data_IF_820882241308
#
_entry.id   IF_820882241308
#
_cell.length_a   1.000
_cell.length_b   1.000
_cell.length_c   1.000
_cell.angle_alpha   90.00
_cell.angle_beta   90.00
_cell.angle_gamma   90.00
#
_symmetry.space_group_name_H-M   'P 1'
#
loop_
_entity.id
_entity.type
_entity.pdbx_description
1 polymer ?
#
# COMPACT_ATOMS: atom_id res chain seq x y z
N UNK A 1 -33.96 69.70 -7.21
CA UNK A 1 -34.56 68.66 -5.96
C UNK A 1 -35.80 68.51 -6.96
N UNK A 2 -36.27 67.06 -6.80
CA UNK A 2 -35.03 65.91 -7.17
C UNK A 2 -36.57 64.68 -7.71
N UNK A 3 -35.97 64.20 -8.84
CA UNK A 3 -35.61 62.53 -9.09
C UNK A 3 -36.89 62.14 -9.06
N UNK A 4 -37.40 62.20 -10.23
CA UNK A 4 -38.82 61.33 -11.03
C UNK A 4 -38.24 60.21 -11.68
N UNK A 5 -38.58 59.07 -10.67
CA UNK A 5 -38.73 57.84 -11.43
C UNK A 5 -39.54 58.12 -12.58
N UNK A 6 -39.73 56.87 -13.68
CA UNK A 6 -40.77 56.26 -14.36
C UNK A 6 -40.28 55.64 -15.40
N UNK A 7 -40.84 54.29 -15.90
CA UNK A 7 -40.97 54.37 -16.88
C UNK A 7 -40.52 52.57 -16.87
N UNK A 8 -41.22 51.53 -16.49
CA UNK A 8 -42.00 50.93 -16.67
C UNK A 8 -42.16 50.65 -18.51
N UNK A 9 -41.36 49.43 -18.78
CA UNK A 9 -42.15 48.18 -19.77
C UNK A 9 -43.26 48.69 -20.68
N UNK A 10 -43.37 48.35 -22.25
CA UNK A 10 -44.38 47.60 -22.97
C UNK A 10 -43.85 47.69 -23.88
N UNK A 11 -42.86 46.53 -24.83
CA UNK A 11 -43.71 45.55 -25.80
C UNK A 11 -44.41 45.80 -27.04
N UNK A 12 -43.79 44.71 -27.94
CA UNK A 12 -44.31 44.59 -29.51
C UNK A 12 -43.32 44.74 -30.51
N UNK A 13 -42.82 44.00 -30.91
CA UNK A 13 -42.64 42.52 -31.85
C UNK A 13 -42.65 43.23 -33.45
N UNK A 14 -41.88 42.06 -34.09
CA UNK A 14 -41.71 42.13 -35.75
C UNK A 14 -40.25 41.90 -35.95
N UNK A 15 -39.92 41.10 -35.92
CA UNK A 15 -39.47 40.46 -37.15
C UNK A 15 -38.91 40.60 -38.47
N UNK A 16 -38.46 40.70 -38.95
CA UNK A 16 -37.77 40.31 -40.44
C UNK A 16 -36.17 40.18 -40.89
N UNK A 17 -35.51 39.16 -40.78
CA UNK A 17 -34.31 38.84 -41.75
C UNK A 17 -32.97 39.89 -41.75
N UNK A 18 -32.16 39.77 -41.37
CA UNK A 18 -30.94 38.46 -42.41
C UNK A 18 -29.77 39.04 -42.93
N UNK A 19 -28.29 38.68 -42.62
CA UNK A 19 -27.63 38.85 -43.34
C UNK A 19 -26.41 40.19 -42.87
N UNK A 20 -25.50 40.43 -42.47
CA UNK A 20 -24.10 39.65 -42.34
C UNK A 20 -22.81 39.94 -41.60
N UNK A 21 -22.78 38.86 -40.59
CA UNK A 21 -21.50 39.20 -39.86
C UNK A 21 -20.94 37.98 -39.94
N UNK A 22 -19.66 37.37 -40.25
CA UNK A 22 -18.86 36.29 -40.07
C UNK A 22 -19.02 35.84 -38.78
N UNK A 23 -19.40 34.77 -38.45
CA UNK A 23 -18.57 33.71 -37.21
C UNK A 23 -17.17 33.51 -37.60
N UNK A 24 -16.18 33.63 -36.57
CA UNK A 24 -15.27 33.05 -36.34
C UNK A 24 -15.41 31.68 -35.29
N UNK A 25 -15.78 30.93 -36.22
CA UNK A 25 -15.41 29.40 -35.65
C UNK A 25 -13.86 29.31 -35.19
N UNK A 26 -13.83 28.93 -33.67
CA UNK A 26 -12.95 28.80 -32.96
C UNK A 26 -12.48 27.38 -33.44
N UNK A 27 -11.35 26.59 -33.38
CA UNK A 27 -11.67 25.41 -33.72
C UNK A 27 -11.63 24.80 -32.14
N UNK A 28 -13.18 23.34 -32.51
CA UNK A 28 -13.73 22.63 -31.44
C UNK A 28 -11.83 21.96 -30.89
N UNK A 29 -11.59 23.03 -30.15
CA UNK A 29 -10.72 21.81 -29.25
C UNK A 29 -11.15 20.41 -29.22
N UNK A 30 -11.09 19.74 -29.50
CA UNK A 30 -11.71 18.21 -29.32
C UNK A 30 -10.93 17.93 -28.08
N UNK A 31 -11.20 18.14 -27.10
CA UNK A 31 -10.54 17.76 -25.30
C UNK A 31 -10.43 16.31 -25.78
N UNK A 32 -9.71 15.62 -26.19
CA UNK A 32 -9.20 14.13 -25.63
C UNK A 32 -9.79 13.81 -24.40
N UNK A 33 -10.70 13.70 -23.92
CA UNK A 33 -10.95 13.04 -22.51
C UNK A 33 -10.26 11.62 -22.55
N UNK A 34 -8.80 11.52 -21.98
CA UNK A 34 -8.14 10.57 -22.13
C UNK A 34 -9.09 9.97 -20.67
N UNK A 35 -9.99 9.05 -20.96
CA UNK A 35 -10.57 7.94 -20.16
C UNK A 35 -9.94 7.79 -19.01
N UNK A 36 -10.10 8.13 -18.06
CA UNK A 36 -9.36 7.97 -16.73
C UNK A 36 -9.58 5.97 -16.26
N UNK A 37 -8.39 5.69 -16.23
CA UNK A 37 -8.76 4.13 -16.06
C UNK A 37 -9.47 4.53 -15.23
N UNK A 38 -10.81 3.35 -15.38
CA UNK A 38 -11.63 2.66 -14.24
C UNK A 38 -11.29 1.59 -13.57
N UNK A 39 -11.42 1.84 -12.04
CA UNK A 39 -11.03 0.42 -11.38
C UNK A 39 -12.06 -0.44 -11.90
N UNK A 40 -11.70 -1.67 -11.89
CA UNK A 40 -12.19 -2.76 -13.01
C UNK A 40 -12.06 -3.55 -11.38
N UNK A 41 -13.17 -4.17 -10.51
CA UNK A 41 -13.27 -5.59 -10.24
C UNK A 41 -12.76 -6.74 -10.52
N UNK A 42 -11.46 -7.56 -10.29
CA UNK A 42 -10.92 -8.58 -10.47
C UNK A 42 -11.99 -9.61 -9.92
N UNK A 43 -11.61 -11.05 -11.10
CA UNK A 43 -12.86 -12.00 -10.71
C UNK A 43 -12.55 -12.39 -9.81
N UNK A 44 -12.07 -12.27 -9.00
CA UNK A 44 -12.00 -12.92 -7.68
C UNK A 44 -13.55 -12.63 -6.80
N UNK A 45 -13.82 -13.89 -6.18
CA UNK A 45 -14.94 -14.03 -5.26
C UNK A 45 -14.74 -13.04 -3.89
N UNK A 46 -15.54 -12.35 -3.32
CA UNK A 46 -15.88 -11.10 -2.44
C UNK A 46 -15.21 -11.53 -1.26
N UNK A 47 -14.95 -10.70 -0.65
CA UNK A 47 -14.06 -10.95 0.80
C UNK A 47 -13.32 -10.04 0.75
N UNK A 48 -12.52 -9.74 2.35
CA UNK A 48 -11.68 -8.44 2.27
C UNK A 48 -9.92 -9.30 2.00
N UNK A 49 -9.60 -8.00 1.62
CA UNK A 49 -8.19 -8.16 0.90
C UNK A 49 -7.65 -7.51 2.30
N UNK A 50 -6.38 -8.77 2.86
CA UNK A 50 -5.58 -7.95 3.73
C UNK A 50 -3.93 -7.74 3.24
N UNK A 51 -3.83 -8.56 2.53
CA UNK A 51 -2.27 -8.02 1.68
C UNK A 51 -2.40 -8.10 -0.34
N UNK A 52 -1.79 -8.19 -0.86
CA UNK A 52 -1.24 -8.41 -1.90
C UNK A 52 0.20 -8.49 -2.27
N UNK A 53 0.58 -9.66 -2.62
CA UNK A 53 2.38 -9.38 -3.37
C UNK A 53 2.68 -10.65 -4.05
N UNK A 54 3.37 -9.96 -5.65
CA UNK A 54 3.45 -10.47 -6.74
C UNK A 54 5.28 -10.64 -6.89
N UNK A 55 4.93 -12.08 -7.50
CA UNK A 55 6.30 -13.00 -7.62
C UNK A 55 7.09 -11.94 -8.97
N UNK A 56 8.23 -11.65 -9.21
CA UNK A 56 9.41 -11.26 -9.96
C UNK A 56 8.61 -11.74 -11.58
N UNK A 57 9.34 -11.40 -12.54
CA UNK A 57 8.74 -10.74 -13.81
C UNK A 57 9.83 -11.95 -14.73
N UNK A 58 10.81 -12.03 -14.12
CA UNK A 58 12.48 -12.58 -15.14
C UNK A 58 11.65 -14.04 -15.83
N UNK A 59 12.66 -13.53 -17.09
CA UNK A 59 13.05 -15.16 -17.65
C UNK A 59 11.45 -15.56 -18.89
N UNK A 60 10.73 -14.54 -18.82
CA UNK A 60 9.63 -14.89 -19.57
C UNK A 60 8.25 -15.98 -18.59
N UNK A 61 8.69 -15.63 -17.63
CA UNK A 61 7.70 -16.88 -16.87
C UNK A 61 6.62 -15.78 -16.57
N UNK A 62 4.64 -16.30 -16.15
CA UNK A 62 4.19 -15.57 -15.94
C UNK A 62 4.33 -15.06 -14.39
N UNK A 63 4.21 -13.88 -14.13
CA UNK A 63 3.75 -12.98 -12.68
C UNK A 63 2.96 -14.28 -11.59
N UNK A 64 3.41 -14.78 -10.16
CA UNK A 64 2.58 -15.64 -9.51
C UNK A 64 2.02 -14.39 -8.93
N UNK A 65 0.71 -13.68 -8.61
CA UNK A 65 -0.14 -13.17 -7.62
C UNK A 65 -0.71 -13.82 -6.65
N UNK A 66 -0.45 -13.36 -5.57
CA UNK A 66 -1.07 -14.03 -4.13
C UNK A 66 -1.59 -12.71 -3.23
N UNK A 67 -2.65 -13.14 -3.27
CA UNK A 67 -3.85 -12.19 -2.09
C UNK A 67 -4.12 -12.89 -1.23
N UNK A 68 -3.80 -12.50 0.05
CA UNK A 68 -4.06 -12.77 1.47
C UNK A 68 -5.67 -12.20 1.56
N UNK A 69 -7.20 -12.90 1.45
CA UNK A 69 -8.31 -13.10 1.88
C UNK A 69 -8.81 -13.51 3.24
N UNK A 70 -9.58 -12.19 4.09
CA UNK A 70 -9.64 -12.83 4.92
C UNK A 70 -10.40 -13.90 5.65
N UNK A 71 -10.77 -14.37 6.31
CA UNK A 71 -11.28 -16.00 6.45
C UNK A 71 -11.22 -16.23 6.02
N UNK A 72 -10.53 -16.85 4.20
CA UNK A 72 -11.30 -17.53 3.12
C UNK A 72 -9.86 -18.38 2.67
N UNK A 73 -8.59 -18.03 2.69
CA UNK A 73 -7.39 -18.47 2.98
C UNK A 73 -6.63 -17.34 1.76
N UNK A 74 -5.69 -17.77 0.87
CA UNK A 74 -4.49 -17.00 0.04
C UNK A 74 -5.72 -17.56 -1.15
N UNK A 75 -5.99 -16.81 -1.93
CA UNK A 75 -6.22 -16.30 -3.39
C UNK A 75 -4.83 -16.18 -4.44
N UNK A 76 -4.68 -17.26 -5.50
CA UNK A 76 -3.57 -17.14 -6.38
C UNK A 76 -4.05 -17.26 -7.72
N UNK A 77 -3.40 -15.81 -8.70
CA UNK A 77 -3.31 -16.07 -10.46
C UNK A 77 -2.01 -15.98 -11.09
N UNK A 78 -2.07 -17.14 -12.05
CA UNK A 78 -0.90 -16.90 -12.64
C UNK A 78 -0.94 -16.32 -13.68
N UNK A 79 -0.40 -14.95 -14.06
CA UNK A 79 -0.13 -13.76 -15.30
C UNK A 79 -1.99 -13.35 -15.36
N UNK A 80 -2.48 -13.71 -16.09
CA UNK A 80 -4.07 -13.27 -16.55
C UNK A 80 -4.96 -14.12 -16.41
N UNK A 81 -4.47 -15.89 -15.98
CA UNK A 81 -4.88 -16.66 -15.64
C UNK A 81 -6.47 -16.53 -14.13
N UNK A 82 -6.95 -17.81 -14.58
CA UNK A 82 -8.29 -17.53 -13.18
C UNK A 82 -7.66 -17.55 -12.02
N UNK A 83 -8.28 -16.58 -11.01
CA UNK A 83 -8.08 -16.73 -9.56
C UNK A 83 -8.29 -18.11 -8.84
N UNK A 84 -7.45 -19.00 -7.86
CA UNK A 84 -7.77 -20.03 -7.21
C UNK A 84 -7.36 -19.74 -6.18
N UNK A 85 -8.71 -20.25 -5.36
CA UNK A 85 -8.48 -19.70 -3.42
C UNK A 85 -8.01 -21.18 -3.11
N UNK A 86 -6.95 -20.69 -2.59
CA UNK A 86 -6.21 -22.24 -1.57
C UNK A 86 -6.23 -22.26 -0.02
N UNK A 87 -6.43 -23.37 0.32
CA UNK A 87 -6.56 -23.73 1.95
C UNK A 87 -5.65 -24.62 2.46
N UNK A 88 -4.89 -25.57 1.35
CA UNK A 88 -4.35 -26.65 1.58
C UNK A 88 -3.29 -26.09 2.59
N UNK A 89 -2.99 -27.22 3.15
CA UNK A 89 -1.44 -26.90 4.50
C UNK A 89 -2.40 -25.73 5.14
N UNK A 90 -2.54 -24.97 4.99
CA UNK A 90 -3.10 -24.12 5.52
C UNK A 90 -3.76 -24.55 7.01
N UNK A 91 -4.11 -24.06 8.47
CA UNK A 91 -4.76 -24.39 9.42
C UNK A 91 -6.40 -24.43 9.47
N UNK A 92 -6.67 -25.97 9.81
CA UNK A 92 -8.25 -26.18 9.60
C UNK A 92 -8.76 -25.56 10.22
N UNK A 93 -9.40 -24.19 9.90
CA UNK A 93 -9.84 -23.35 10.69
C UNK A 93 -9.69 -21.88 9.86
N UNK A 94 -8.76 -21.73 8.91
CA UNK A 94 -9.50 -20.32 8.06
C UNK A 94 -10.81 -19.94 7.62
N UNK A 95 -11.62 -21.15 7.84
CA UNK A 95 -13.15 -20.35 8.69
C UNK A 95 -13.05 -19.85 9.80
N UNK A 96 -13.20 -18.34 9.85
CA UNK A 96 -13.49 -17.53 10.99
C UNK A 96 -12.91 -17.29 12.42
N UNK A 97 -11.52 -17.72 12.06
CA UNK A 97 -10.92 -17.88 13.29
C UNK A 97 -9.09 -17.67 13.29
N UNK A 98 -8.76 -17.77 11.69
CA UNK A 98 -7.24 -17.63 11.53
C UNK A 98 -7.40 -17.03 9.99
N UNK A 99 -6.56 -15.70 9.75
CA UNK A 99 -6.59 -14.85 8.87
C UNK A 99 -5.34 -14.71 8.53
N UNK A 100 -4.80 -14.96 6.97
CA UNK A 100 -3.66 -14.32 6.45
C UNK A 100 -3.72 -12.65 6.51
N UNK A 101 -2.62 -12.36 7.03
CA UNK A 101 -2.79 -10.80 6.94
C UNK A 101 -1.01 -10.00 6.28
N UNK A 102 -0.10 -10.95 5.87
CA UNK A 102 0.86 -10.01 5.44
C UNK A 102 1.62 -11.56 4.54
N UNK A 103 1.68 -10.94 3.38
CA UNK A 103 2.30 -12.02 2.18
C UNK A 103 3.84 -11.22 1.76
N UNK A 104 4.64 -11.99 1.51
CA UNK A 104 5.83 -11.74 0.63
C UNK A 104 6.13 -13.13 -0.36
N UNK A 105 6.54 -12.40 -1.49
CA UNK A 105 7.13 -13.64 -2.36
C UNK A 105 8.67 -13.41 -2.48
N UNK A 106 9.46 -15.03 -2.57
CA UNK A 106 10.68 -14.57 -3.15
C UNK A 106 11.31 -13.91 -4.26
N UNK A 107 11.66 -12.90 -4.49
CA UNK A 107 12.25 -12.16 -5.38
C UNK A 107 12.86 -12.64 -6.46
N UNK A 108 13.52 -14.13 -6.12
CA UNK A 108 14.30 -14.82 -7.14
C UNK A 108 13.77 -15.87 -7.85
N UNK A 109 12.53 -16.54 -7.16
CA UNK A 109 11.46 -17.65 -7.23
C UNK A 109 9.74 -16.64 -7.31
N UNK A 110 8.93 -17.09 -7.91
CA UNK A 110 7.70 -16.68 -7.87
C UNK A 110 7.31 -17.55 -7.42
N UNK A 111 7.63 -19.34 -7.27
CA UNK A 111 6.58 -20.14 -7.04
C UNK A 111 7.07 -20.27 -5.14
N UNK A 112 7.75 -19.40 -4.76
CA UNK A 112 8.45 -19.45 -3.37
C UNK A 112 8.08 -18.24 -2.80
N UNK A 113 6.45 -18.55 -1.92
CA UNK A 113 5.73 -17.24 -1.16
C UNK A 113 6.04 -17.39 0.38
N UNK A 114 5.84 -16.65 1.28
CA UNK A 114 5.50 -16.46 2.52
C UNK A 114 4.41 -15.62 3.07
N UNK A 115 3.33 -16.62 4.02
CA UNK A 115 2.86 -15.71 4.72
C UNK A 115 2.59 -15.84 6.36
N UNK A 116 2.35 -14.48 6.90
CA UNK A 116 2.04 -14.42 8.26
C UNK A 116 0.51 -14.46 8.76
N UNK A 117 0.06 -15.40 9.29
CA UNK A 117 -1.07 -16.06 9.87
C UNK A 117 -1.55 -14.82 10.91
N UNK A 118 -2.39 -14.35 11.22
CA UNK A 118 -2.84 -13.73 12.58
C UNK A 118 -3.88 -14.89 13.19
N UNK A 119 -3.87 -15.42 14.53
CA UNK A 119 -5.41 -15.78 15.05
C UNK A 119 -5.28 -15.52 16.36
N UNK A 120 -6.56 -15.98 17.23
CA UNK A 120 -6.49 -15.15 18.43
C UNK A 120 -5.70 -14.61 19.37
N UNK A 121 -4.61 -15.26 19.60
CA UNK A 121 -3.82 -15.50 20.65
C UNK A 121 -2.30 -15.78 20.22
N UNK A 122 -2.21 -14.87 18.98
CA UNK A 122 -0.39 -14.91 18.39
C UNK A 122 -0.44 -15.31 16.98
N UNK A 123 0.52 -16.00 16.52
CA UNK A 123 0.30 -15.75 14.84
C UNK A 123 1.29 -17.05 14.45
N UNK A 124 1.43 -17.56 13.13
CA UNK A 124 2.40 -18.30 12.49
C UNK A 124 2.67 -17.42 11.00
N UNK A 125 3.96 -18.35 10.87
CA UNK A 125 4.55 -18.32 9.15
C UNK A 125 4.54 -19.26 8.48
N UNK A 126 4.00 -19.02 7.10
CA UNK A 126 3.73 -20.33 6.57
C UNK A 126 4.38 -20.47 5.39
N UNK A 127 5.00 -20.64 4.52
CA UNK A 127 5.40 -21.13 3.04
C UNK A 127 5.01 -21.74 1.95
N UNK A 128 5.27 -21.70 1.07
CA UNK A 128 5.06 -22.28 -0.21
C UNK A 128 6.45 -22.20 -1.26
N UNK A 129 6.36 -23.67 -1.89
CA UNK A 129 7.85 -23.69 -2.68
C UNK A 129 7.30 -23.98 -4.60
N UNK A 130 5.65 -24.43 -4.38
CA UNK A 130 5.07 -24.82 -5.27
C UNK A 130 3.57 -23.86 -6.15
N UNK A 131 4.03 -22.64 -6.08
CA UNK A 131 3.30 -21.25 -6.55
C UNK A 131 2.12 -21.36 -5.68
N UNK A 132 1.96 -21.70 -4.48
CA UNK A 132 1.03 -21.68 -3.35
C UNK A 132 -0.21 -22.68 -3.68
N UNK A 133 -0.27 -23.93 -4.21
CA UNK A 133 -0.61 -25.20 -4.49
C UNK A 133 -0.87 -25.68 -3.03
N UNK A 134 0.15 -25.52 -1.90
CA UNK A 134 0.52 -26.21 -1.17
C UNK A 134 1.24 -25.44 0.28
N UNK A 135 0.42 -25.00 1.11
CA UNK A 135 1.32 -24.32 2.43
C UNK A 135 2.02 -25.18 3.50
N UNK A 136 2.79 -24.97 4.15
CA UNK A 136 3.71 -25.63 5.31
C UNK A 136 4.00 -24.44 6.76
N UNK A 137 3.89 -24.96 7.63
CA UNK A 137 4.07 -23.81 8.86
C UNK A 137 5.84 -23.92 8.57
N UNK A 138 6.36 -22.81 9.27
CA UNK A 138 7.79 -22.50 9.21
C UNK A 138 8.36 -21.65 10.18
N UNK A 139 7.05 -21.25 11.05
CA UNK A 139 7.50 -20.51 12.45
C UNK A 139 6.06 -20.72 12.99
N UNK A 140 6.04 -21.59 13.76
CA UNK A 140 5.05 -21.56 15.28
C UNK A 140 5.07 -20.81 16.13
N UNK A 141 3.80 -20.04 16.76
CA UNK A 141 3.58 -19.59 18.54
C UNK A 141 4.66 -18.03 18.11
N UNK A 142 4.50 -17.43 17.43
CA UNK A 142 4.59 -15.94 16.75
C UNK A 142 3.81 -15.51 18.68
N UNK A 143 4.27 -14.66 19.49
CA UNK A 143 4.27 -13.94 20.91
C UNK A 143 3.06 -12.90 20.53
N UNK A 144 3.13 -12.51 19.52
CA UNK A 144 2.03 -11.57 18.92
C UNK A 144 1.75 -11.90 17.30
N UNK A 145 0.50 -11.36 16.88
CA UNK A 145 0.44 -11.50 15.02
C UNK A 145 1.62 -10.21 14.63
N UNK A 146 2.03 -11.15 13.20
CA UNK A 146 2.92 -9.94 12.64
C UNK A 146 2.45 -8.75 12.09
N UNK A 147 3.37 -7.74 12.86
CA UNK A 147 2.71 -6.20 12.05
C UNK A 147 3.42 -6.21 10.42
N UNK A 148 4.70 -6.84 10.37
CA UNK A 148 5.43 -6.95 9.16
C UNK A 148 5.59 -8.18 9.01
N UNK A 149 5.83 -8.76 7.58
CA UNK A 149 6.64 -9.88 7.31
C UNK A 149 7.50 -8.95 6.18
N UNK A 150 9.05 -9.46 6.23
CA UNK A 150 9.93 -9.12 5.15
C UNK A 150 10.58 -9.85 4.56
N UNK A 151 11.18 -9.80 3.18
CA UNK A 151 12.20 -10.93 2.83
C UNK A 151 13.38 -9.73 2.08
N UNK A 152 14.30 -10.34 2.65
CA UNK A 152 15.32 -9.64 2.31
C UNK A 152 16.56 -10.59 1.51
N UNK A 153 16.57 -9.88 0.26
CA UNK A 153 17.64 -11.00 -0.71
C UNK A 153 16.49 -12.14 -1.04
N UNK A 154 17.20 -13.33 -0.98
CA UNK A 154 16.62 -14.70 -1.32
C UNK A 154 16.57 -15.66 -0.42
N UNK A 155 16.48 -15.24 0.96
CA UNK A 155 16.86 -16.25 2.25
C UNK A 155 16.61 -15.83 3.31
N UNK A 156 16.55 -14.03 3.58
CA UNK A 156 16.62 -14.00 4.51
C UNK A 156 14.93 -13.23 5.20
N UNK A 157 14.12 -14.00 6.27
CA UNK A 157 12.93 -13.16 6.42
C UNK A 157 12.82 -12.90 7.94
N UNK A 158 12.22 -11.32 7.88
CA UNK A 158 12.01 -10.81 9.26
C UNK A 158 9.86 -10.78 9.93
N UNK A 159 9.79 -11.07 10.33
CA UNK A 159 8.88 -11.28 11.25
C UNK A 159 8.70 -9.86 12.62
N UNK A 160 8.37 -8.95 11.84
CA UNK A 160 7.83 -8.28 13.19
C UNK A 160 6.60 -8.46 13.64
N UNK A 161 7.03 -8.44 14.79
CA UNK A 161 5.06 -8.45 15.78
C UNK A 161 5.17 -7.17 16.62
N UNK A 162 4.29 -7.15 17.64
CA UNK A 162 4.13 -5.79 18.47
C UNK A 162 5.24 -5.44 19.25
N UNK A 163 6.28 -6.22 19.82
CA UNK A 163 6.96 -6.07 20.70
C UNK A 163 8.23 -7.04 20.12
N UNK A 164 8.20 -7.44 19.06
CA UNK A 164 9.60 -8.39 18.90
C UNK A 164 9.90 -8.14 17.65
N UNK A 165 11.45 -8.45 16.85
CA UNK A 165 11.03 -9.14 15.25
C UNK A 165 12.40 -10.51 15.38
N UNK A 166 11.60 -11.34 14.68
CA UNK A 166 12.10 -12.38 14.75
C UNK A 166 13.09 -12.54 13.53
N UNK A 167 14.08 -13.22 13.12
CA UNK A 167 14.39 -13.07 11.65
C UNK A 167 14.63 -14.96 11.73
N UNK A 168 15.22 -15.24 10.80
CA UNK A 168 15.50 -16.87 9.76
C UNK A 168 16.68 -15.93 8.78
N UNK A 169 17.59 -16.28 8.54
CA UNK A 169 18.66 -16.31 7.72
C UNK A 169 18.84 -17.46 6.69
N UNK A 170 17.92 -18.71 6.75
CA UNK A 170 18.32 -19.69 6.20
C UNK A 170 16.50 -20.41 5.53
N UNK A 171 15.81 -18.97 5.13
CA UNK A 171 15.12 -19.60 4.29
C UNK A 171 13.80 -19.88 5.16
N UNK A 172 13.88 -19.67 6.51
CA UNK A 172 12.50 -20.01 7.53
C UNK A 172 12.80 -21.32 8.04
N UNK A 173 14.08 -22.03 7.88
CA UNK A 173 14.36 -23.27 8.75
C UNK A 173 14.89 -23.03 9.92
N UNK A 174 15.26 -22.39 10.87
CA UNK A 174 15.61 -21.25 11.76
C UNK A 174 15.83 -20.33 11.85
N UNK A 175 14.82 -19.81 13.09
CA UNK A 175 14.52 -18.25 13.69
C UNK A 175 15.02 -17.95 14.83
N UNK A 176 15.64 -16.69 15.03
CA UNK A 176 16.19 -16.40 16.27
C UNK A 176 15.35 -14.59 16.16
N UNK A 177 15.03 -14.46 17.93
CA UNK A 177 14.39 -13.28 18.23
C UNK A 177 15.82 -12.25 17.93
N UNK A 178 15.64 -10.83 17.38
CA UNK A 178 17.09 -9.87 18.13
C UNK A 178 16.71 -9.66 18.78
N UNK A 179 18.36 -9.63 19.53
CA UNK A 179 18.60 -8.89 20.85
C UNK A 179 18.19 -7.82 21.69
N UNK A 180 17.96 -6.32 20.46
CA UNK A 180 17.43 -5.05 20.90
C UNK A 180 16.46 -4.79 20.28
N UNK A 181 15.02 -4.19 21.60
CA UNK A 181 13.59 -3.45 20.57
C UNK A 181 13.85 -2.40 20.93
N UNK A 182 14.12 -1.23 20.57
CA UNK A 182 13.75 -0.23 20.41
C UNK A 182 12.46 0.23 20.46
N UNK A 183 11.38 0.22 20.78
CA UNK A 183 10.51 0.54 21.67
C UNK A 183 10.08 0.36 22.67
N UNK A 184 9.59 1.81 23.56
CA UNK A 184 8.80 1.23 24.59
C UNK A 184 7.45 0.68 24.13
N UNK A 185 6.47 1.37 23.45
CA UNK A 185 5.30 1.20 22.69
C UNK A 185 5.29 0.02 21.94
N UNK A 186 3.77 -0.40 21.53
CA UNK A 186 3.37 -0.83 20.31
C UNK A 186 4.42 -0.56 19.00
N UNK A 187 4.80 -1.44 17.93
CA UNK A 187 5.18 -1.51 16.55
C UNK A 187 4.02 -1.53 16.00
N UNK A 188 3.94 -0.32 14.99
CA UNK A 188 2.60 -0.38 13.90
C UNK A 188 3.59 -0.83 12.73
N UNK A 189 4.19 -0.62 12.01
CA UNK A 189 4.96 -1.12 10.73
C UNK A 189 6.60 -1.27 10.77
N UNK A 190 6.80 -1.86 9.85
CA UNK A 190 8.26 -2.09 9.40
C UNK A 190 8.68 -2.21 8.35
N UNK A 191 9.93 -1.56 7.64
CA UNK A 191 10.02 -1.70 6.32
C UNK A 191 11.53 -1.63 6.11
N UNK A 192 11.87 -2.84 5.23
CA UNK A 192 13.60 -2.62 4.72
C UNK A 192 13.82 -1.40 3.44
N UNK A 193 14.94 -1.08 3.35
CA UNK A 193 14.71 -0.23 2.54
C UNK A 193 15.70 -1.25 0.93
N UNK A 194 14.80 -0.79 0.07
CA UNK A 194 15.08 -2.09 -1.44
C UNK A 194 16.92 -1.56 -2.18
N UNK A 195 17.16 -0.73 -1.98
CA UNK A 195 18.46 -0.59 -2.35
C UNK A 195 20.03 -0.43 -1.16
N UNK A 196 19.58 -0.53 -0.06
CA UNK A 196 20.34 -0.57 1.29
C UNK A 196 19.72 -1.98 2.28
N UNK A 197 19.87 -3.21 1.92
CA UNK A 197 19.34 -4.40 2.76
C UNK A 197 19.64 -4.04 4.17
N UNK A 198 20.46 -3.72 5.10
CA UNK A 198 20.89 -3.59 6.11
C UNK A 198 20.32 -2.36 6.56
N UNK A 199 19.94 -1.34 5.77
CA UNK A 199 18.99 -0.10 6.44
C UNK A 199 17.10 -0.54 6.73
N UNK A 200 17.14 -0.52 8.01
CA UNK A 200 15.58 -0.79 8.29
C UNK A 200 14.69 0.44 8.88
N UNK A 201 13.39 0.81 8.89
CA UNK A 201 12.82 1.63 9.40
C UNK A 201 11.35 1.14 10.13
N UNK A 202 11.78 1.53 11.57
CA UNK A 202 10.55 0.90 12.61
C UNK A 202 9.48 2.00 12.99
N UNK A 203 8.43 2.12 12.50
CA UNK A 203 7.52 2.79 13.24
C UNK A 203 6.51 2.04 14.47
N UNK A 204 6.41 2.81 15.37
CA UNK A 204 5.31 2.74 16.64
C UNK A 204 4.21 3.67 16.57
N UNK A 205 3.43 3.57 17.96
CA UNK A 205 2.74 4.46 18.13
C UNK A 205 3.44 5.94 18.91
N UNK A 206 2.62 6.85 19.62
CA UNK A 206 3.46 7.93 20.43
C UNK A 206 4.45 8.71 19.81
N UNK A 207 4.80 8.92 18.31
CA UNK A 207 5.43 9.95 17.94
C UNK A 207 6.91 8.53 17.62
N UNK A 208 6.93 7.48 17.69
CA UNK A 208 7.80 6.24 17.91
C UNK A 208 7.97 6.07 16.55
N UNK A 209 9.55 6.38 16.19
CA UNK A 209 10.07 6.18 15.02
C UNK A 209 11.68 5.90 14.90
N UNK A 210 12.20 4.88 14.32
CA UNK A 210 13.38 3.80 14.93
C UNK A 210 14.39 3.99 13.23
N UNK A 211 15.43 4.10 13.09
CA UNK A 211 16.13 3.61 12.00
C UNK A 211 17.46 2.36 12.01
N UNK A 212 17.76 1.77 11.51
CA UNK A 212 18.44 0.89 12.11
C UNK A 212 19.49 0.65 10.50
N UNK A 213 21.05 0.83 10.93
CA UNK A 213 21.78 0.63 9.54
C UNK A 213 22.32 -1.07 9.82
N UNK A 214 22.21 -1.78 9.88
CA UNK A 214 22.88 -2.75 10.50
C UNK A 214 21.74 -4.14 10.43
N UNK A 215 20.41 -4.20 9.80
CA UNK A 215 19.76 -5.49 9.72
C UNK A 215 18.93 -5.41 10.98
N UNK A 216 18.56 -4.74 11.68
CA UNK A 216 17.86 -4.48 13.22
C UNK A 216 18.73 -4.84 14.41
N UNK A 217 19.58 -4.77 14.91
CA UNK A 217 20.53 -5.39 16.13
C UNK A 217 20.55 -4.55 16.69
N UNK A 218 21.08 -2.85 16.03
CA UNK A 218 20.70 -1.84 16.59
C UNK A 218 19.97 -0.82 16.27
N UNK A 219 19.48 0.24 16.82
CA UNK A 219 18.67 1.28 16.33
C UNK A 219 18.57 2.38 16.76
N UNK A 220 18.76 3.69 16.12
CA UNK A 220 18.69 5.10 16.44
C UNK A 220 17.32 5.70 16.28
N UNK A 221 16.78 6.67 17.06
CA UNK A 221 15.32 7.54 16.81
C UNK A 221 15.62 8.50 16.00
N UNK A 222 14.88 8.36 14.95
CA UNK A 222 14.73 9.27 13.85
C UNK A 222 13.47 9.69 13.70
N UNK A 223 12.93 10.34 14.65
CA UNK A 223 11.52 11.03 14.90
C UNK A 223 11.29 12.50 14.68
N UNK A 224 12.71 13.03 14.39
CA UNK A 224 12.63 14.83 15.10
C UNK A 224 11.38 15.30 13.76
N UNK A 225 11.08 16.32 14.09
CA UNK A 225 9.65 17.08 13.12
C UNK A 225 8.66 15.90 13.17
N UNK A 226 8.36 14.71 14.01
CA UNK A 226 6.56 14.17 14.02
C UNK A 226 6.38 14.39 15.66
N UNK A 227 5.04 14.71 15.26
CA UNK A 227 4.43 15.29 16.81
C UNK A 227 3.54 13.92 17.16
N UNK A 228 2.78 13.91 18.52
CA UNK A 228 2.49 12.31 18.79
C UNK A 228 1.63 11.94 17.72
N UNK A 229 2.21 11.21 16.77
CA UNK A 229 1.46 10.50 15.91
C UNK A 229 2.02 9.45 15.56
N UNK A 230 0.63 7.89 15.51
CA UNK A 230 1.27 6.85 14.79
C UNK A 230 1.53 6.30 13.73
N UNK A 231 2.81 6.04 13.53
CA UNK A 231 3.77 5.48 12.53
C UNK A 231 3.16 4.13 11.71
N UNK A 232 2.34 4.51 10.93
CA UNK A 232 1.28 3.33 10.37
C UNK A 232 1.96 2.68 9.39
N UNK A 233 2.55 3.10 8.10
CA UNK A 233 2.94 2.87 7.59
C UNK A 233 4.01 3.55 6.67
N UNK A 234 5.02 2.76 6.07
CA UNK A 234 6.16 3.36 5.77
C UNK A 234 6.78 2.35 4.33
N UNK A 235 6.78 3.97 3.73
CA UNK A 235 7.60 3.42 2.55
C UNK A 235 8.24 3.98 1.87
N UNK A 236 9.81 3.09 1.83
CA UNK A 236 11.21 3.42 1.19
C UNK A 236 11.06 4.03 -0.10
N UNK A 237 11.79 4.94 -0.29
CA UNK A 237 12.46 5.25 -2.17
C UNK A 237 13.15 3.87 -2.91
N UNK A 238 12.84 3.06 -3.40
CA UNK A 238 13.27 1.72 -4.18
C UNK A 238 15.10 2.62 -4.54
N UNK A 239 15.23 3.82 -5.10
CA UNK A 239 17.14 3.96 -5.32
C UNK A 239 17.48 4.69 -4.14
N UNK A 240 16.82 5.17 -3.21
CA UNK A 240 17.35 6.23 -2.16
C UNK A 240 17.08 6.07 -0.54
N UNK A 241 17.75 5.28 0.11
CA UNK A 241 17.26 4.71 1.57
C UNK A 241 17.07 5.39 2.64
N UNK A 242 17.76 7.15 2.38
CA UNK A 242 17.49 7.86 3.25
C UNK A 242 16.08 8.92 2.82
N UNK A 243 15.30 8.11 1.83
CA UNK A 243 14.15 9.31 1.26
C UNK A 243 12.77 7.98 1.47
N UNK A 244 12.39 8.87 2.61
CA UNK A 244 10.95 7.79 2.98
C UNK A 244 10.00 8.13 3.34
N UNK A 245 8.67 8.02 3.17
CA UNK A 245 7.63 8.55 3.26
C UNK A 245 6.87 7.97 4.27
N UNK A 246 6.13 8.41 5.07
CA UNK A 246 5.41 8.37 6.72
C UNK A 246 3.88 8.58 6.58
N UNK A 247 3.18 7.31 6.93
CA UNK A 247 1.75 7.24 6.75
C UNK A 247 1.31 7.86 8.09
N UNK A 248 0.83 8.57 8.60
CA UNK A 248 0.42 8.97 10.02
C UNK A 248 -1.12 8.81 9.95
N UNK A 249 -2.02 9.21 11.25
CA UNK A 249 -3.13 9.25 11.78
C UNK A 249 -3.75 10.64 11.21
N UNK A 250 -2.75 11.92 10.61
CA UNK A 250 -3.15 12.96 10.46
C UNK A 250 -2.43 13.33 9.06
N UNK A 251 -1.85 12.76 8.24
CA UNK A 251 -1.54 12.52 7.00
C UNK A 251 -0.15 11.84 6.36
N UNK A 252 0.34 12.20 5.66
CA UNK A 252 1.49 11.78 5.07
C UNK A 252 2.63 12.60 5.03
N UNK A 253 3.95 12.21 5.78
CA UNK A 253 5.09 13.13 6.02
C UNK A 253 6.30 12.26 5.32
N UNK A 254 7.01 13.47 5.03
CA UNK A 254 8.54 12.81 4.11
C UNK A 254 9.44 13.16 4.72
N UNK A 255 10.54 12.34 4.76
CA UNK A 255 12.23 12.65 5.20
C UNK A 255 12.91 12.35 3.94
N UNK A 256 13.81 13.53 3.65
CA UNK A 256 15.12 12.81 2.33
C UNK A 256 16.15 12.36 3.09
N UNK A 257 16.49 12.50 4.65
CA UNK A 257 17.51 12.20 5.66
C UNK A 257 17.63 11.07 6.50
N UNK A 258 16.59 9.94 6.29
CA UNK A 258 16.56 8.73 7.27
C UNK A 258 15.84 9.35 8.41
N UNK A 259 15.15 10.06 8.17
CA UNK A 259 14.20 10.53 9.75
C UNK A 259 15.24 11.66 11.09
N UNK A 260 16.41 11.87 10.15
CA UNK A 260 17.04 13.01 10.67
C UNK A 260 16.19 14.57 10.78
N UNK A 261 15.10 14.44 9.84
CA UNK A 261 13.87 15.64 9.90
C UNK A 261 12.73 14.65 8.71
N UNK A 262 12.00 15.18 9.34
CA UNK A 262 10.47 15.14 8.87
C UNK A 262 9.63 16.64 8.72
N UNK A 263 9.17 16.62 7.38
CA UNK A 263 8.23 17.59 6.79
C UNK A 263 6.61 17.05 6.53
N UNK A 264 5.52 17.67 6.53
CA UNK A 264 4.21 17.32 5.97
C UNK A 264 4.15 17.48 4.96
N UNK A 265 3.74 16.55 4.47
CA UNK A 265 3.67 16.68 2.20
C UNK A 265 2.86 17.70 2.15
N UNK A 266 1.53 17.76 3.16
CA UNK A 266 0.10 18.80 2.85
C UNK A 266 -0.41 17.79 2.82
N UNK A 267 -0.46 17.00 2.15
CA UNK A 267 -1.50 15.53 2.24
C UNK A 267 -1.63 15.26 3.55
N UNK A 268 -3.13 16.21 4.07
CA UNK A 268 -3.56 15.87 5.62
C UNK A 268 -5.16 15.58 5.68
N UNK A 269 -5.64 14.34 6.33
CA UNK A 269 -6.84 14.08 6.41
C UNK A 269 -7.76 14.33 7.21
N UNK A 270 -9.02 14.91 7.79
CA UNK A 270 -9.47 15.36 8.62
C UNK A 270 -10.43 14.21 9.73
N UNK A 271 -10.26 13.15 8.99
CA UNK A 271 -11.22 12.22 9.62
C UNK A 271 -10.38 10.71 9.35
N UNK A 272 -9.43 10.64 9.14
CA UNK A 272 -8.86 9.18 8.30
C UNK A 272 -7.77 9.06 8.55
N UNK A 273 -7.13 8.28 8.55
CA UNK A 273 -5.65 7.53 8.97
C UNK A 273 -5.43 7.03 7.69
N UNK A 274 -3.64 7.45 7.05
CA UNK A 274 -2.78 6.73 5.73
C UNK A 274 -2.84 5.26 6.30
N UNK A 275 -3.40 4.09 5.89
CA UNK A 275 -3.12 2.72 6.11
C UNK A 275 -2.00 1.83 5.00
N UNK A 276 -2.10 2.55 3.94
CA UNK A 276 -0.93 1.86 3.07
C UNK A 276 0.01 3.39 2.29
N UNK A 277 1.58 2.88 2.22
CA UNK A 277 1.65 3.48 1.01
C UNK A 277 2.89 2.43 0.56
N UNK A 278 2.80 3.22 -1.10
CA UNK A 278 3.81 1.92 -1.87
C UNK A 278 4.31 2.96 -2.98
N UNK A 279 5.71 2.75 -2.72
CA UNK A 279 6.41 3.47 -3.90
C UNK A 279 6.53 3.08 -5.16
N UNK A 280 6.73 3.85 -6.27
CA UNK A 280 7.25 2.93 -7.33
C UNK A 280 8.24 2.61 -7.40
N UNK A 281 8.18 0.95 -7.81
CA UNK A 281 9.75 0.46 -7.49
C UNK A 281 10.80 1.11 -8.79
N UNK A 282 10.40 2.19 -9.66
CA UNK A 282 11.46 2.29 -10.41
C UNK A 282 11.54 4.00 -10.02
N UNK A 283 11.05 4.54 -9.81
CA UNK A 283 11.01 6.21 -9.22
C UNK A 283 10.12 6.24 -7.44
N UNK A 284 11.26 6.33 -6.71
CA UNK A 284 10.99 7.10 -5.38
C UNK A 284 10.01 8.29 -5.04
N UNK A 285 9.77 9.29 -6.00
CA UNK A 285 9.14 10.55 -6.36
C UNK A 285 7.27 9.81 -6.28
N UNK A 286 7.09 8.99 -7.08
CA UNK A 286 5.88 8.48 -7.37
C UNK A 286 5.61 7.72 -6.42
N UNK A 287 4.46 7.80 -5.50
CA UNK A 287 4.22 7.08 -3.94
C UNK A 287 2.43 7.55 -4.29
N UNK A 288 1.95 5.81 -3.52
CA UNK A 288 0.32 5.73 -3.92
C UNK A 288 -0.14 5.60 -2.48
N UNK A 289 -1.02 6.03 -1.83
CA UNK A 289 -1.38 6.11 -0.41
C UNK A 289 -3.01 5.83 -0.28
N UNK A 290 -3.00 4.63 0.34
CA UNK A 290 -4.30 4.32 0.61
C UNK A 290 -4.61 4.27 1.98
N UNK A 291 -6.10 5.18 2.01
CA UNK A 291 -6.60 5.51 3.60
C UNK A 291 -7.42 4.57 4.18
N UNK A 292 -8.12 4.95 5.01
CA UNK A 292 -9.44 4.24 6.17
C UNK A 292 -10.52 4.22 5.56
N UNK A 293 -10.80 5.66 5.07
CA UNK A 293 -11.92 6.43 4.52
C UNK A 293 -12.16 7.05 3.07
N UNK A 294 -11.04 6.93 2.58
CA UNK A 294 -11.05 7.75 1.40
C UNK A 294 -10.63 6.44 -0.10
N UNK A 295 -10.78 7.28 -1.06
CA UNK A 295 -9.71 5.92 -2.50
C UNK A 295 -8.27 6.38 -2.20
N UNK A 296 -7.89 5.38 -3.34
CA UNK A 296 -6.54 5.84 -3.71
C UNK A 296 -6.18 7.32 -3.68
N UNK A 297 -4.79 7.61 -3.53
CA UNK A 297 -4.51 8.88 -4.12
C UNK A 297 -2.55 8.46 -4.69
N UNK A 298 -2.51 9.83 -5.32
CA UNK A 298 -0.79 9.64 -6.31
C UNK A 298 -0.45 10.74 -5.87
N UNK A 299 0.72 11.01 -5.85
CA UNK A 299 1.79 11.86 -5.80
C UNK A 299 3.00 11.32 -6.60
N UNK A 300 3.00 12.17 -7.95
CA UNK A 300 4.16 11.98 -9.03
C UNK A 300 5.32 12.56 -8.87
N UNK A 301 5.61 13.73 -7.44
CA UNK A 301 6.83 14.62 -7.69
C UNK A 301 7.34 14.81 -5.43
N UNK A 302 7.60 13.88 -5.07
CA UNK A 302 7.63 13.35 -3.84
C UNK A 302 6.78 13.37 -3.04
N UNK A 303 5.53 13.82 -2.67
CA UNK A 303 4.76 14.28 -2.42
C UNK A 303 4.40 16.01 -2.11
N UNK A 304 5.36 16.43 -2.92
CA UNK A 304 4.36 17.70 -3.55
C UNK A 304 3.31 18.47 -3.75
N UNK A 305 2.53 17.31 -4.19
CA UNK A 305 1.28 17.22 -4.81
C UNK A 305 0.72 15.63 -4.99
N UNK A 306 -0.65 15.73 -4.41
CA UNK A 306 -1.37 14.81 -4.37
C UNK A 306 -3.00 14.49 -5.21
N UNK A 307 -3.08 13.69 -6.05
CA UNK A 307 -3.92 13.55 -6.71
C UNK A 307 -5.04 12.41 -6.39
N UNK A 308 -6.25 12.94 -6.35
CA UNK A 308 -6.96 11.20 -6.12
C UNK A 308 -6.88 10.39 -7.71
N UNK A 309 -6.38 9.06 -7.30
CA UNK A 309 -6.82 8.08 -8.28
C UNK A 309 -8.47 7.73 -8.20
N UNK A 310 -9.29 8.74 -8.62
CA UNK A 310 -10.59 8.57 -8.29
C UNK A 310 -11.29 7.46 -9.52
N UNK A 311 -11.55 6.23 -8.51
CA UNK A 311 -12.60 5.27 -9.05
C UNK A 311 -13.61 4.71 -8.51
N UNK A 312 -14.78 4.95 -8.53
CA UNK A 312 -15.34 3.42 -8.37
C UNK A 312 -15.61 2.72 -7.28
N UNK A 313 -15.06 2.28 -6.42
CA UNK A 313 -14.71 1.42 -5.76
C UNK A 313 -15.33 1.24 -4.54
N UNK A 314 -16.38 2.21 -4.25
CA UNK A 314 -17.67 1.74 -3.39
C UNK A 314 -17.08 1.54 -1.97
N UNK A 315 -15.65 0.76 -1.21
CA UNK A 315 -15.40 0.50 -0.29
C UNK A 315 -14.32 2.13 -0.16
N UNK A 316 -14.62 2.37 1.10
CA UNK A 316 -13.62 3.34 1.79
C UNK A 316 -12.51 3.03 2.42
N UNK A 317 -12.55 1.89 2.86
CA UNK A 317 -10.77 1.30 2.90
C UNK A 317 -9.70 0.57 2.06
N UNK A 318 -8.36 1.15 2.12
CA UNK A 318 -7.72 0.68 1.19
C UNK A 318 -6.62 -0.09 2.46
N UNK A 319 -7.03 -1.76 1.93
CA UNK A 319 -5.70 -2.45 3.17
C UNK A 319 -4.91 -2.85 2.12
N UNK A 320 -4.78 -3.35 1.24
CA UNK A 320 -3.55 -3.68 0.26
C UNK A 320 -3.52 -2.36 -1.11
N UNK A 321 -2.31 -2.52 -1.02
CA UNK A 321 -1.59 -1.66 -2.65
C UNK A 321 -0.71 -3.09 -3.20
N UNK A 322 -0.57 -2.81 -4.31
CA UNK A 322 0.74 -3.53 -4.93
C UNK A 322 0.57 -3.45 -6.46
N UNK A 323 1.74 -2.70 -7.23
CA UNK A 323 2.21 -2.53 -8.60
C UNK A 323 2.55 -3.64 -9.12
N UNK A 324 1.62 -3.77 -10.51
CA UNK A 324 2.25 -4.92 -11.30
C UNK A 324 4.04 -4.18 -11.97
N UNK A 325 4.60 -5.64 -11.74
CA UNK A 325 5.67 -4.98 -12.37
C UNK A 325 6.27 -4.95 -13.70
N UNK A 326 5.77 -5.88 -14.71
CA UNK A 326 5.83 -5.70 -16.01
C UNK A 326 4.70 -4.58 -16.57
N UNK A 327 4.08 -4.01 -16.09
CA UNK A 327 2.47 -2.96 -16.25
C UNK A 327 3.04 -1.78 -15.54
N UNK A 328 3.34 -1.17 -15.94
CA UNK A 328 3.80 0.82 -15.57
C UNK A 328 2.21 1.59 -14.67
N UNK A 329 1.33 1.15 -15.12
CA UNK A 329 -0.04 1.94 -14.72
C UNK A 329 -1.11 0.57 -14.20
N UNK A 330 -0.74 -0.64 -13.84
CA UNK A 330 -1.81 -1.67 -13.40
C UNK A 330 -1.39 -1.09 -11.66
N UNK A 331 -2.44 -1.21 -11.22
CA UNK A 331 -2.08 -0.87 -9.69
C UNK A 331 -3.17 -1.85 -9.33
N UNK A 332 -2.85 -2.81 -8.31
CA UNK A 332 -3.84 -3.37 -7.71
C UNK A 332 -4.28 -3.00 -5.89
N UNK A 333 -5.36 -2.82 -6.16
CA UNK A 333 -6.09 -2.42 -4.56
C UNK A 333 -7.02 -3.46 -4.12
N UNK A 334 -6.89 -4.04 -2.87
CA UNK A 334 -7.66 -4.32 -1.98
C UNK A 334 -8.39 -3.95 -0.54
N UNK A 335 -9.44 -4.31 -0.92
CA UNK A 335 -10.60 -3.19 0.21
C UNK A 335 -10.91 -4.27 1.23
N UNK A 336 -12.29 -3.48 2.05
CA UNK A 336 -12.89 -4.69 2.98
C UNK A 336 -13.86 -5.91 2.18
N UNK A 337 -13.91 -5.38 0.78
CA UNK A 337 -14.94 -6.34 -0.32
C UNK A 337 -14.34 -6.92 -1.24
N UNK A 338 -13.43 -6.34 -1.83
CA UNK A 338 -13.32 -7.30 -3.03
C UNK A 338 -11.66 -6.66 -3.45
N UNK A 339 -10.99 -7.04 -4.25
CA UNK A 339 -9.76 -6.39 -5.04
C UNK A 339 -9.83 -5.91 -6.58
N UNK A 340 -9.72 -4.97 -6.41
CA UNK A 340 -9.90 -4.41 -7.79
C UNK A 340 -8.42 -3.96 -8.33
#
# INVERSE_FOLDING_TARGET
>A
MGDERRGRLWQLLVVSLLFLLPFLALPTVMASRALEPAWERTGLSEGAIEDIALGPTGDGAATITYVAVRNQGIARRVGDGPWALVTEGLPRGVLGRVSPHRLVVDPSDSRRAFVALRNQTGGAVYATSNSGQTWQPILEGLPSHARALVMVGNHQLYVATVNSIIRSNDGGRTWRTLPHWPSETEVASLAVAPSAPNTFYLGGVGGEFFRSGDGGNTWERANAGLGNLTARAIAVDPLVPSHVYLGTSAGVYVTYNGGLAWQPTGFQLADAAVRRLLTDPRDGNTVYVGTDQLSVWISRNGGGQWLPLRAGTGSRRINALALEPQQRDLLLAGTEDALF
#
